data_IF_069883809825
#
_entry.id   IF_069883809825
#
_cell.length_a   1.000
_cell.length_b   1.000
_cell.length_c   1.000
_cell.angle_alpha   90.00
_cell.angle_beta   90.00
_cell.angle_gamma   90.00
#
_symmetry.space_group_name_H-M   'P 1'
#
loop_
_entity.id
_entity.type
_entity.pdbx_description
1 polymer ?
#
# COMPACT_ATOMS: atom_id res chain seq x y z
N UNK A 1 27.44 -8.51 1.15
CA UNK A 1 26.58 -7.69 0.40
C UNK A 1 25.52 -7.19 1.93
N UNK A 2 24.77 -6.55 1.94
CA UNK A 2 23.52 -5.62 2.47
C UNK A 2 22.51 -6.34 1.90
N UNK A 3 21.36 -6.87 2.56
CA UNK A 3 19.88 -7.15 2.18
C UNK A 3 19.12 -5.24 1.95
N UNK A 4 18.76 -4.81 0.97
CA UNK A 4 17.96 -3.77 1.37
C UNK A 4 16.68 -3.76 0.48
N UNK A 5 15.90 -3.28 1.19
CA UNK A 5 14.10 -3.12 0.39
C UNK A 5 14.29 -1.20 0.01
N UNK A 6 14.14 -1.02 -1.29
CA UNK A 6 13.58 0.19 -1.71
C UNK A 6 12.30 0.72 -1.60
N UNK A 7 11.95 1.65 -1.39
CA UNK A 7 10.70 2.37 -1.79
C UNK A 7 10.68 3.56 -2.49
N UNK A 8 10.48 3.53 -3.53
CA UNK A 8 9.66 5.10 -4.36
C UNK A 8 8.59 5.29 -5.11
N UNK A 9 8.24 6.32 -5.28
CA UNK A 9 7.22 6.88 -5.48
C UNK A 9 7.46 7.35 -7.18
N UNK A 10 6.48 6.89 -8.43
CA UNK A 10 6.44 7.07 -9.99
C UNK A 10 5.47 6.70 -10.21
N UNK A 11 5.19 7.31 -11.02
CA UNK A 11 4.10 7.63 -12.25
C UNK A 11 4.07 6.21 -13.30
N UNK A 12 3.15 5.27 -13.24
CA UNK A 12 2.73 4.37 -13.87
C UNK A 12 1.49 4.37 -15.08
N UNK A 13 2.07 4.08 -16.01
CA UNK A 13 0.80 3.81 -17.07
C UNK A 13 0.51 2.69 -18.30
N UNK A 14 -0.24 1.54 -18.18
CA UNK A 14 -0.48 0.97 -19.26
C UNK A 14 0.14 0.72 -20.46
N UNK A 15 1.11 0.35 -20.82
CA UNK A 15 1.49 0.09 -22.30
C UNK A 15 2.67 -0.89 -22.82
N UNK A 16 2.37 -1.24 -24.25
CA UNK A 16 2.61 -2.69 -24.66
C UNK A 16 4.41 -2.59 -24.88
N UNK A 17 5.30 -3.85 -24.85
CA UNK A 17 6.16 -3.77 -25.23
C UNK A 17 6.57 -3.21 -26.43
N UNK A 18 5.54 -3.37 -27.40
CA UNK A 18 6.04 -2.95 -28.64
C UNK A 18 5.68 -1.36 -29.04
N UNK A 19 4.52 -1.20 -27.86
CA UNK A 19 4.50 0.64 -27.84
C UNK A 19 5.17 1.46 -27.27
N UNK A 20 6.43 0.90 -26.33
CA UNK A 20 7.33 1.53 -25.56
C UNK A 20 8.43 1.29 -26.53
N UNK A 21 8.91 0.49 -27.43
CA UNK A 21 10.06 0.55 -28.00
C UNK A 21 9.68 1.39 -29.25
N UNK A 22 8.61 1.12 -29.82
CA UNK A 22 8.48 2.66 -30.64
C UNK A 22 8.62 4.42 -30.16
N UNK A 23 7.90 4.13 -29.03
CA UNK A 23 8.16 5.06 -27.95
C UNK A 23 9.61 5.59 -27.84
N UNK A 24 10.35 4.95 -27.45
CA UNK A 24 12.09 4.95 -27.58
C UNK A 24 12.44 5.46 -28.90
N UNK A 25 11.71 5.46 -29.80
CA UNK A 25 12.37 4.80 -31.27
C UNK A 25 13.53 3.45 -31.13
N UNK A 26 13.46 2.86 -30.18
CA UNK A 26 14.05 1.45 -30.58
C UNK A 26 13.55 0.36 -31.79
N UNK A 27 14.39 -0.23 -32.35
CA UNK A 27 13.43 -1.43 -33.14
C UNK A 27 13.39 -2.27 -31.78
N UNK A 28 12.50 -3.30 -32.12
CA UNK A 28 12.08 -4.44 -31.08
C UNK A 28 12.68 -5.31 -31.33
N UNK A 29 13.44 -5.89 -30.36
CA UNK A 29 14.54 -7.71 -30.68
C UNK A 29 13.70 -8.42 -31.03
N UNK A 30 14.21 -9.59 -31.88
CA UNK A 30 13.97 -11.06 -31.98
C UNK A 30 13.16 -12.26 -31.20
N UNK A 31 13.69 -11.40 -29.85
CA UNK A 31 13.47 -12.22 -28.53
C UNK A 31 12.27 -12.03 -27.60
N UNK A 32 11.39 -10.07 -28.18
CA UNK A 32 10.74 -9.44 -27.57
C UNK A 32 9.53 -9.85 -28.46
N UNK A 33 8.11 -9.98 -27.42
CA UNK A 33 6.96 -9.96 -28.17
C UNK A 33 6.21 -8.84 -28.25
N UNK A 34 6.16 -7.72 -29.04
CA UNK A 34 5.60 -6.51 -29.36
C UNK A 34 3.62 -6.50 -28.40
N UNK A 35 3.06 -7.56 -28.74
CA UNK A 35 1.79 -7.51 -27.95
C UNK A 35 2.14 -7.46 -26.47
N UNK A 36 3.23 -7.84 -25.32
CA UNK A 36 3.05 -8.00 -24.34
C UNK A 36 3.09 -7.03 -23.56
N UNK A 37 2.40 -7.11 -22.60
CA UNK A 37 1.02 -6.26 -22.08
C UNK A 37 2.11 -5.95 -20.68
N UNK A 38 2.41 -4.34 -20.41
CA UNK A 38 2.97 -4.05 -19.25
C UNK A 38 2.89 -2.66 -19.07
N UNK A 39 4.00 -1.97 -18.20
CA UNK A 39 3.82 -0.60 -17.64
C UNK A 39 4.91 0.36 -18.27
N UNK A 40 4.63 1.50 -18.55
CA UNK A 40 5.61 2.44 -18.91
C UNK A 40 6.04 3.29 -17.36
N UNK A 41 6.94 3.06 -16.67
CA UNK A 41 7.20 3.72 -15.73
C UNK A 41 8.09 4.94 -15.74
N UNK A 42 8.31 6.19 -14.81
CA UNK A 42 8.51 7.21 -15.26
C UNK A 42 8.73 7.66 -13.22
N UNK A 43 10.31 8.12 -13.09
CA UNK A 43 10.70 8.05 -12.06
C UNK A 43 10.84 9.86 -11.80
N UNK A 44 10.86 10.02 -10.19
CA UNK A 44 10.98 11.69 -10.31
C UNK A 44 12.36 12.23 -10.90
N UNK A 45 13.10 11.64 -11.18
CA UNK A 45 14.30 12.44 -11.64
C UNK A 45 14.16 11.90 -13.30
N UNK A 46 13.31 11.61 -13.44
CA UNK A 46 12.89 11.58 -15.41
C UNK A 46 13.23 10.34 -15.58
N UNK A 47 13.84 9.53 -15.18
CA UNK A 47 14.33 7.89 -15.51
C UNK A 47 13.28 7.65 -16.13
N UNK A 48 13.22 6.54 -17.19
CA UNK A 48 12.05 5.90 -17.66
C UNK A 48 12.41 4.08 -18.15
N UNK A 49 11.84 3.27 -17.61
CA UNK A 49 11.57 1.67 -18.03
C UNK A 49 10.49 1.42 -18.35
N UNK A 50 10.17 0.15 -18.82
CA UNK A 50 9.11 -0.44 -19.31
C UNK A 50 9.07 -1.65 -18.52
N UNK A 51 8.21 -2.24 -18.02
CA UNK A 51 8.16 -3.55 -16.92
C UNK A 51 6.70 -4.31 -17.36
N UNK A 52 6.89 -5.79 -17.64
CA UNK A 52 5.74 -6.42 -17.81
C UNK A 52 4.80 -6.61 -16.63
N UNK A 53 3.47 -6.36 -17.60
CA UNK A 53 2.46 -7.02 -16.29
C UNK A 53 2.17 -7.50 -14.89
N UNK A 54 2.71 -8.66 -15.40
CA UNK A 54 3.33 -9.70 -14.63
C UNK A 54 4.22 -8.92 -13.10
N UNK A 55 5.28 -8.62 -13.81
CA UNK A 55 6.36 -7.91 -12.96
C UNK A 55 5.99 -6.85 -11.94
N UNK A 56 5.13 -6.28 -12.34
CA UNK A 56 4.58 -4.95 -12.25
C UNK A 56 3.04 -5.13 -10.99
N UNK A 57 2.55 -6.01 -10.98
CA UNK A 57 1.52 -6.25 -10.13
C UNK A 57 2.03 -6.95 -8.81
N UNK A 58 3.37 -8.20 -9.17
CA UNK A 58 3.78 -8.60 -8.09
C UNK A 58 4.79 -7.34 -7.07
N UNK A 59 5.50 -6.37 -7.85
CA UNK A 59 6.16 -5.40 -6.92
C UNK A 59 5.68 -4.21 -6.72
N UNK A 60 4.23 -4.00 -7.41
CA UNK A 60 3.94 -2.50 -7.66
C UNK A 60 2.44 -2.28 -6.59
N UNK A 61 2.19 -1.44 -5.83
CA UNK A 61 0.44 -1.06 -5.48
C UNK A 61 0.63 0.10 -5.76
N UNK A 62 -0.83 0.33 -6.41
CA UNK A 62 -1.50 1.47 -6.13
C UNK A 62 -1.54 2.22 -5.46
N UNK A 63 -1.57 3.27 -5.30
CA UNK A 63 -1.55 4.52 -4.46
C UNK A 63 -3.04 4.32 -3.54
N UNK A 64 -3.68 4.43 -4.55
CA UNK A 64 -5.07 5.02 -3.67
C UNK A 64 -6.07 3.80 -3.93
N UNK A 65 -5.65 2.47 -4.08
CA UNK A 65 -5.99 1.03 -3.84
C UNK A 65 -6.37 0.81 -2.63
N UNK A 66 -5.10 1.03 -1.34
CA UNK A 66 -5.04 0.96 -0.37
C UNK A 66 -4.60 2.06 0.81
N UNK A 67 -5.59 2.71 1.61
CA UNK A 67 -5.54 3.29 2.69
C UNK A 67 -3.86 3.23 3.29
N UNK A 68 -3.53 1.94 3.69
CA UNK A 68 -2.64 1.48 4.29
C UNK A 68 -0.96 1.89 3.55
N UNK A 69 -0.83 1.65 1.83
CA UNK A 69 0.33 2.05 1.15
C UNK A 69 0.57 3.57 1.22
N UNK A 70 -0.62 4.60 1.31
CA UNK A 70 0.01 6.11 1.91
C UNK A 70 0.70 6.06 2.98
N UNK A 71 1.06 5.84 3.93
CA UNK A 71 1.67 5.21 5.67
C UNK A 71 3.26 4.98 4.96
N UNK A 72 3.52 4.07 4.10
CA UNK A 72 4.78 3.66 3.66
C UNK A 72 5.70 4.57 4.18
N UNK A 73 5.74 5.63 2.93
CA UNK A 73 7.23 6.84 3.07
C UNK A 73 6.74 7.32 4.64
N UNK A 74 6.07 7.45 5.54
CA UNK A 74 6.06 7.94 6.65
C UNK A 74 6.68 6.97 7.68
N UNK A 75 6.19 5.68 7.49
CA UNK A 75 7.03 4.05 8.68
C UNK A 75 8.58 3.94 8.03
N UNK A 76 9.47 4.91 6.95
CA UNK A 76 10.41 4.31 6.71
C UNK A 76 11.12 5.73 6.92
N UNK A 77 10.33 6.89 7.36
CA UNK A 77 11.04 8.17 8.12
C UNK A 77 12.12 8.02 8.81
N UNK A 78 13.12 9.07 8.76
CA UNK A 78 14.10 9.55 10.15
C UNK A 78 13.26 10.11 11.17
N UNK A 79 12.43 10.96 10.92
CA UNK A 79 11.90 11.24 11.56
C UNK A 79 10.94 10.56 12.45
N UNK A 80 10.97 10.72 13.81
CA UNK A 80 10.07 9.81 14.84
C UNK A 80 9.01 10.09 14.61
N UNK A 81 8.27 11.62 14.57
CA UNK A 81 6.94 11.92 14.53
C UNK A 81 6.37 11.40 13.42
N UNK A 82 7.10 11.35 12.22
CA UNK A 82 6.63 10.61 11.01
C UNK A 82 6.66 9.56 10.98
N UNK A 83 6.95 8.58 11.87
CA UNK A 83 6.96 7.14 12.15
C UNK A 83 5.47 6.81 13.08
N UNK A 84 5.55 7.64 14.13
CA UNK A 84 4.49 7.64 14.79
C UNK A 84 3.13 7.98 14.56
N UNK A 85 3.08 8.72 13.63
CA UNK A 85 2.40 9.04 12.71
C UNK A 85 1.49 8.31 11.80
N UNK A 86 2.47 7.80 11.26
CA UNK A 86 1.82 6.22 10.41
C UNK A 86 1.49 5.30 11.43
N UNK A 87 1.92 5.07 12.29
CA UNK A 87 1.49 3.57 13.18
C UNK A 87 0.41 3.49 13.60
N UNK A 88 0.09 5.53 14.07
CA UNK A 88 -1.17 5.83 14.28
C UNK A 88 -2.60 5.23 13.24
N UNK A 89 -2.50 5.94 12.07
CA UNK A 89 -2.50 6.00 11.19
C UNK A 89 -3.34 4.29 10.68
N UNK A 90 -2.05 3.39 10.62
CA UNK A 90 -2.11 2.01 10.28
C UNK A 90 -3.20 1.44 11.39
N UNK A 91 -2.76 1.87 12.74
CA UNK A 91 -3.93 1.22 13.56
C UNK A 91 -5.33 1.51 12.96
N UNK A 92 -5.59 2.63 12.97
CA UNK A 92 -6.65 3.22 12.81
C UNK A 92 -7.53 2.92 11.55
N UNK A 93 -7.03 3.26 10.80
CA UNK A 93 -7.17 1.94 9.55
C UNK A 93 -7.86 0.16 9.59
N UNK A 94 -7.03 -0.17 10.22
CA UNK A 94 -7.28 -1.53 10.62
C UNK A 94 -8.66 -1.74 11.35
N UNK A 95 -8.69 -0.91 12.40
CA UNK A 95 -9.75 -1.16 13.68
C UNK A 95 -11.28 -0.33 12.97
N UNK A 96 -11.27 0.80 11.64
CA UNK A 96 -12.56 0.89 11.17
C UNK A 96 -12.86 -0.13 10.32
N UNK A 97 -11.38 -0.61 9.27
CA UNK A 97 -12.27 -1.47 8.66
C UNK A 97 -12.70 -3.20 9.16
N UNK A 98 -11.96 -3.34 10.39
CA UNK A 98 -12.49 -4.26 11.21
C UNK A 98 -13.88 -4.42 11.45
N UNK A 99 -14.15 -3.27 11.94
CA UNK A 99 -15.56 -2.63 12.69
C UNK A 99 -16.33 -2.85 11.88
N UNK A 100 -16.14 -2.27 10.43
CA UNK A 100 -16.94 -2.45 9.37
C UNK A 100 -17.27 -3.55 8.86
N UNK A 101 -16.36 -4.56 8.81
CA UNK A 101 -16.62 -5.89 8.66
C UNK A 101 -17.60 -6.86 9.66
N UNK A 102 -17.50 -6.79 10.96
CA UNK A 102 -18.30 -6.89 12.07
C UNK A 102 -19.32 -6.17 11.86
N UNK A 103 -19.95 -5.36 11.59
CA UNK A 103 -21.22 -4.25 11.55
C UNK A 103 -21.89 -5.15 10.01
N UNK A 104 -21.18 -5.47 9.24
CA UNK A 104 -21.69 -6.05 7.74
C UNK A 104 -22.34 -7.49 8.84
N UNK A 105 -21.41 -8.03 9.68
CA UNK A 105 -21.62 -9.88 10.03
C UNK A 105 -22.93 -9.49 10.73
N UNK A 106 -23.09 -8.50 11.12
CA UNK A 106 -24.47 -8.65 12.56
C UNK A 106 -25.35 -8.29 11.94
N UNK A 107 -25.29 -7.61 10.60
CA UNK A 107 -26.55 -7.68 9.40
C UNK A 107 -26.76 -8.97 8.59
N UNK A 108 -25.76 -9.61 8.52
CA UNK A 108 -25.66 -10.85 7.80
C UNK A 108 -25.43 -10.51 6.15
N UNK A 109 -24.87 -9.55 6.13
CA UNK A 109 -24.51 -8.74 4.54
C UNK A 109 -22.45 -8.85 4.33
N UNK A 110 -22.14 -10.21 5.03
CA UNK A 110 -20.89 -10.43 4.58
C UNK A 110 -21.24 -11.64 3.47
N UNK A 111 -20.65 -11.25 2.34
CA UNK A 111 -20.32 -12.62 1.20
C UNK A 111 -19.12 -13.97 1.35
N UNK A 112 -18.83 -13.39 2.70
CA UNK A 112 -17.99 -15.14 3.31
C UNK A 112 -18.03 -15.41 4.78
N UNK A 113 -17.68 -16.20 4.88
CA UNK A 113 -17.69 -16.30 6.76
C UNK A 113 -17.01 -16.75 7.43
N UNK A 114 -16.41 -15.91 8.25
CA UNK A 114 -15.10 -15.58 9.36
C UNK A 114 -14.86 -16.82 10.00
N UNK A 115 -13.53 -17.32 9.45
CA UNK A 115 -12.95 -18.42 10.06
C UNK A 115 -12.92 -18.28 11.81
N UNK A 116 -12.85 -17.22 12.56
CA UNK A 116 -12.90 -17.10 13.73
C UNK A 116 -14.40 -16.98 14.17
N UNK A 117 -14.66 -16.96 15.95
CA UNK A 117 -15.62 -16.84 16.16
C UNK A 117 -16.06 -15.20 16.62
N UNK A 118 -17.05 -14.75 16.33
CA UNK A 118 -17.38 -13.32 16.74
C UNK A 118 -16.66 -12.28 18.07
N UNK A 119 -16.58 -13.07 18.96
CA UNK A 119 -16.06 -13.06 20.38
C UNK A 119 -14.31 -12.75 20.28
N UNK A 120 -14.09 -13.17 19.34
CA UNK A 120 -12.44 -13.16 19.40
C UNK A 120 -11.98 -11.44 18.21
N UNK A 121 -13.11 -11.47 17.16
CA UNK A 121 -12.89 -10.47 16.33
C UNK A 121 -13.34 -9.22 17.34
N UNK A 122 -14.16 -8.92 18.58
CA UNK A 122 -14.61 -8.17 19.81
C UNK A 122 -13.45 -7.53 20.44
N UNK A 123 -12.53 -8.95 21.08
CA UNK A 123 -11.64 -8.38 21.71
C UNK A 123 -10.43 -8.01 21.05
N UNK A 124 -10.23 -8.16 20.11
CA UNK A 124 -9.53 -7.67 18.82
C UNK A 124 -9.78 -6.21 18.92
N UNK A 125 -11.01 -6.15 18.49
CA UNK A 125 -11.24 -4.52 18.27
C UNK A 125 -10.78 -3.25 19.67
N UNK A 126 -11.28 -4.20 20.90
CA UNK A 126 -11.05 -3.39 22.29
C UNK A 126 -9.68 -3.61 22.33
N UNK A 127 -8.70 -4.36 22.37
CA UNK A 127 -7.62 -4.24 22.14
C UNK A 127 -7.02 -3.11 21.54
N UNK A 128 -7.56 -2.48 20.25
CA UNK A 128 -7.20 -1.69 19.33
C UNK A 128 -7.71 -0.68 19.64
N UNK A 129 -8.65 -0.18 20.33
CA UNK A 129 -9.41 0.95 21.32
C UNK A 129 -8.16 1.22 21.74
N UNK A 130 -7.83 0.58 22.82
CA UNK A 130 -7.06 1.19 24.18
C UNK A 130 -5.48 1.47 23.84
N UNK A 131 -5.30 0.53 22.65
CA UNK A 131 -3.71 1.43 21.93
C UNK A 131 -3.90 2.29 20.91
N UNK A 132 -4.76 3.01 20.43
CA UNK A 132 -5.29 3.94 19.92
C UNK A 132 -5.01 4.85 21.15
N UNK A 133 -6.30 4.90 22.04
CA UNK A 133 -6.14 5.88 22.87
C UNK A 133 -4.96 5.99 23.77
N UNK A 134 -4.15 5.35 24.06
CA UNK A 134 -2.42 5.50 24.69
C UNK A 134 -1.68 6.16 23.32
N UNK A 135 -1.98 5.82 21.89
CA UNK A 135 -1.23 6.90 21.03
C UNK A 135 -1.46 8.17 20.85
N UNK A 136 -3.21 8.30 21.31
CA UNK A 136 -3.43 9.66 21.25
C UNK A 136 -2.96 10.40 22.35
N UNK A 137 -3.00 9.76 23.80
CA UNK A 137 -2.59 10.90 24.92
C UNK A 137 -0.82 11.28 24.58
N UNK A 138 -0.49 10.00 23.83
CA UNK A 138 1.19 10.12 23.70
C UNK A 138 1.50 11.15 22.88
N UNK A 139 0.67 11.26 21.95
CA UNK A 139 0.96 12.51 20.44
C UNK A 139 0.35 13.75 21.33
N UNK A 140 -0.24 13.60 22.00
CA UNK A 140 -0.82 15.19 22.70
C UNK A 140 0.31 15.04 23.72
N UNK A 141 1.02 14.19 24.56
CA UNK A 141 1.71 14.87 25.34
C UNK A 141 3.03 14.83 24.72
N UNK A 142 3.53 14.92 23.50
CA UNK A 142 4.63 15.02 23.09
C UNK A 142 4.76 15.83 21.68
N UNK A 143 3.27 16.66 21.19
CA UNK A 143 3.09 17.52 20.52
C UNK A 143 3.02 16.94 19.08
N UNK A 144 2.57 15.77 18.78
CA UNK A 144 2.49 15.19 17.51
C UNK A 144 0.73 15.61 17.10
N UNK A 145 0.79 16.10 16.11
CA UNK A 145 -0.50 16.07 15.29
C UNK A 145 -0.92 14.95 14.72
N UNK A 146 -1.83 13.91 14.88
CA UNK A 146 -2.03 12.97 14.02
C UNK A 146 -3.13 12.99 12.80
#
# INVERSE_FOLDING_TARGET
MQKCIGVERFEARPMTCGDYNVYRGWKISADENPADEGYLIKYPDGYEKWISKETFEEVCVVEDDSPLVATVFDMKSRDYKKRFKAEYLQLKIRYEGLKKMCEKWDAGELDFTPACPRAVYDKQMAAMVDYLSVLEVRAYDEGIDL
#
